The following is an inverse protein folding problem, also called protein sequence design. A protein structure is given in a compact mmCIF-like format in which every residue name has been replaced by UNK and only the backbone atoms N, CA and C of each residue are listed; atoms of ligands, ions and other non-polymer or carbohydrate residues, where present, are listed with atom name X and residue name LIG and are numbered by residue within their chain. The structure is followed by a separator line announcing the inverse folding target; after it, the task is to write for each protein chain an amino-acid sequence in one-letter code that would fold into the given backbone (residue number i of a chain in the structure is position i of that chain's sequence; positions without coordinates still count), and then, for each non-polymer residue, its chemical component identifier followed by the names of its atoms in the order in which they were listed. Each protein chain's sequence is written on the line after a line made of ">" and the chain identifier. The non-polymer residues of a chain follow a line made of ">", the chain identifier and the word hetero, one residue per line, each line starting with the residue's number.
data_IF_652005971995
#
_entry.id   IF_652005971995
#
_cell.length_a   1.000
_cell.length_b   1.000
_cell.length_c   1.000
_cell.angle_alpha   90.00
_cell.angle_beta   90.00
_cell.angle_gamma   90.00
#
_symmetry.space_group_name_H-M   'P 1'
#
loop_
_entity.id
_entity.type
_entity.pdbx_description
1 polymer ?
#
# COMPACT_ATOMS: atom_id res chain seq x y z
N UNK A 1 56.81 43.04 -8.63
CA UNK A 1 55.71 42.31 -7.70
C UNK A 1 54.30 42.50 -7.85
N UNK A 2 54.08 41.46 -8.63
CA UNK A 2 52.09 41.60 -9.10
C UNK A 2 51.78 39.81 -7.87
N UNK A 3 50.67 40.59 -7.15
CA UNK A 3 50.24 39.21 -6.27
C UNK A 3 49.37 38.99 -7.43
N UNK A 4 49.23 37.56 -7.57
CA UNK A 4 47.86 36.61 -8.06
C UNK A 4 46.88 36.31 -6.81
N UNK A 5 45.57 37.23 -6.89
CA UNK A 5 44.43 36.70 -6.25
C UNK A 5 43.75 35.71 -6.57
N UNK A 6 43.60 34.27 -6.28
CA UNK A 6 43.50 32.71 -6.38
C UNK A 6 41.48 33.36 -6.01
N UNK A 7 40.70 33.06 -6.13
CA UNK A 7 39.55 33.06 -6.06
C UNK A 7 39.01 31.51 -6.31
N UNK A 8 38.22 30.92 -4.60
CA UNK A 8 38.39 29.52 -4.26
C UNK A 8 36.87 29.51 -4.61
N UNK A 9 36.28 28.64 -5.85
CA UNK A 9 34.87 28.25 -5.76
C UNK A 9 34.35 27.37 -5.14
N UNK A 10 33.83 27.72 -3.92
CA UNK A 10 32.99 26.38 -3.29
C UNK A 10 32.34 25.86 -3.88
N UNK A 11 32.01 25.01 -4.39
CA UNK A 11 30.90 24.22 -5.20
C UNK A 11 30.14 22.94 -4.36
N UNK A 12 29.55 23.41 -3.38
CA UNK A 12 27.89 23.09 -2.78
C UNK A 12 27.38 21.69 -3.38
N UNK A 13 28.04 20.81 -3.52
CA UNK A 13 27.18 19.45 -4.02
C UNK A 13 25.90 19.39 -3.10
N UNK A 14 24.94 19.56 -3.77
CA UNK A 14 24.00 19.39 -2.95
C UNK A 14 23.26 18.29 -2.82
N UNK A 15 23.80 17.46 -1.80
CA UNK A 15 22.96 16.11 -1.42
C UNK A 15 21.67 15.45 -1.73
N UNK A 16 21.25 15.00 -2.53
CA UNK A 16 19.54 14.98 -2.24
C UNK A 16 19.03 14.58 -0.87
N UNK A 17 17.88 15.80 -0.45
CA UNK A 17 17.30 15.54 0.76
C UNK A 17 16.36 14.17 0.26
N UNK A 18 16.75 13.78 1.66
CA UNK A 18 15.56 12.32 1.18
C UNK A 18 14.25 12.42 2.07
N UNK A 19 13.23 12.72 1.20
CA UNK A 19 11.44 12.77 1.43
C UNK A 19 11.34 12.53 2.98
N UNK A 20 10.95 13.43 3.72
CA UNK A 20 10.25 13.03 5.44
C UNK A 20 9.64 11.82 5.15
N UNK A 21 9.44 10.87 5.73
CA UNK A 21 8.48 9.92 6.25
C UNK A 21 7.30 10.05 6.42
N UNK A 22 6.00 9.55 6.31
CA UNK A 22 5.00 10.17 6.10
C UNK A 22 4.52 9.54 7.67
N UNK A 23 3.45 10.35 8.69
CA UNK A 23 3.27 9.85 10.09
C UNK A 23 2.10 8.52 9.73
N UNK A 24 1.79 7.93 10.46
CA UNK A 24 1.29 7.09 10.56
C UNK A 24 -0.59 7.96 11.46
N UNK A 25 -1.52 7.38 10.50
CA UNK A 25 -3.01 8.48 11.55
C UNK A 25 -2.93 7.66 12.75
N UNK A 26 -3.42 7.61 13.92
CA UNK A 26 -3.91 6.95 14.93
C UNK A 26 -4.80 6.06 14.75
N UNK A 27 -6.02 6.20 13.77
CA UNK A 27 -7.01 5.39 13.64
C UNK A 27 -6.45 4.12 12.33
N UNK A 28 -5.64 4.30 11.17
CA UNK A 28 -4.45 2.89 10.99
C UNK A 28 -3.59 2.11 11.56
N UNK A 29 -3.14 3.47 12.37
CA UNK A 29 -2.47 2.59 13.37
C UNK A 29 -2.95 1.05 14.34
N UNK A 30 -4.30 1.97 15.03
CA UNK A 30 -4.80 0.86 15.64
C UNK A 30 -5.80 -0.35 14.66
N UNK A 31 -5.56 0.00 13.07
CA UNK A 31 -6.30 -0.98 12.65
C UNK A 31 -5.04 -2.00 12.11
N UNK A 32 -3.73 -1.34 11.74
CA UNK A 32 -2.69 -1.86 11.64
C UNK A 32 -2.32 -3.28 12.70
N UNK A 33 -2.27 -2.51 14.15
CA UNK A 33 -2.35 -3.69 14.95
C UNK A 33 -3.20 -4.60 15.31
N UNK A 34 -4.18 -4.48 14.64
CA UNK A 34 -5.37 -5.62 14.62
C UNK A 34 -5.06 -6.47 13.14
N UNK A 35 -4.19 -6.41 12.30
CA UNK A 35 -4.31 -7.02 11.45
C UNK A 35 -4.48 -8.79 11.17
N UNK A 36 -3.21 -9.06 12.02
CA UNK A 36 -3.83 -10.76 12.27
C UNK A 36 -4.99 -11.27 12.40
N UNK A 37 -5.62 -10.62 13.71
CA UNK A 37 -6.73 -10.76 14.20
C UNK A 37 -8.13 -10.71 13.09
N UNK A 38 -8.05 -9.52 12.00
CA UNK A 38 -8.70 -9.26 11.02
C UNK A 38 -8.75 -10.57 9.94
N UNK A 39 -7.29 -10.53 9.72
CA UNK A 39 -7.35 -11.61 8.50
C UNK A 39 -7.97 -12.67 9.28
N UNK A 40 -7.54 -13.38 10.38
CA UNK A 40 -7.95 -14.73 11.17
C UNK A 40 -9.95 -14.38 11.20
N UNK A 41 -10.62 -13.48 11.13
CA UNK A 41 -11.87 -13.41 11.37
C UNK A 41 -12.10 -13.15 10.14
N UNK A 42 -11.45 -12.78 9.02
CA UNK A 42 -11.99 -12.79 7.69
C UNK A 42 -11.80 -14.37 6.54
N UNK A 43 -10.56 -15.11 7.04
CA UNK A 43 -10.72 -16.43 7.07
C UNK A 43 -11.41 -17.40 7.36
N UNK A 44 -12.15 -16.98 8.81
CA UNK A 44 -12.49 -17.93 9.26
C UNK A 44 -14.18 -18.14 8.14
N UNK A 45 -14.52 -16.78 8.32
CA UNK A 45 -15.74 -16.50 7.14
C UNK A 45 -15.58 -17.12 5.96
N UNK A 46 -14.49 -16.59 4.98
CA UNK A 46 -14.25 -17.96 4.08
C UNK A 46 -14.25 -19.39 4.39
N UNK A 47 -13.77 -19.46 5.31
CA UNK A 47 -13.60 -21.08 5.47
C UNK A 47 -15.05 -22.00 6.49
N UNK A 48 -15.98 -21.51 6.54
CA UNK A 48 -17.43 -21.14 6.93
C UNK A 48 -18.24 -21.30 6.24
N UNK A 49 -18.30 -19.97 4.78
CA UNK A 49 -19.25 -20.32 4.23
C UNK A 49 -19.24 -20.05 2.73
N UNK A 50 -17.74 -19.52 2.40
CA UNK A 50 -17.29 -19.82 1.25
C UNK A 50 -17.47 -20.74 0.17
N UNK A 51 -17.33 -20.68 -0.83
CA UNK A 51 -17.06 -22.13 -2.25
C UNK A 51 -15.91 -22.16 -2.13
N UNK A 52 -15.54 -23.72 -2.35
CA UNK A 52 -14.21 -24.02 -2.83
C UNK A 52 -13.30 -23.36 -3.63
N UNK A 53 -14.15 -22.90 -4.75
CA UNK A 53 -13.39 -21.56 -5.56
C UNK A 53 -12.92 -20.13 -4.45
N UNK A 54 -13.90 -19.82 -3.80
CA UNK A 54 -13.16 -18.94 -2.73
C UNK A 54 -12.64 -19.19 -1.75
N UNK A 55 -12.88 -20.50 -1.29
CA UNK A 55 -11.60 -20.80 -0.64
C UNK A 55 -10.21 -20.77 -1.27
N UNK A 56 -9.86 -21.32 -2.48
CA UNK A 56 -9.22 -21.51 -3.33
C UNK A 56 -8.51 -20.05 -3.70
N UNK A 57 -9.17 -19.18 -3.89
CA UNK A 57 -8.77 -17.27 -3.93
C UNK A 57 -8.08 -16.97 -2.94
N UNK A 58 -8.71 -17.50 -1.63
CA UNK A 58 -8.27 -16.67 -0.07
C UNK A 58 -6.84 -17.05 0.04
N UNK A 59 -6.74 -18.82 -0.39
CA UNK A 59 -5.19 -19.12 -0.78
C UNK A 59 -4.05 -18.82 -1.23
N UNK A 60 -4.65 -18.64 -2.50
CA UNK A 60 -3.28 -17.46 -3.27
C UNK A 60 -3.54 -16.33 -3.08
N UNK A 61 -4.02 -15.58 -2.14
CA UNK A 61 -3.76 -14.15 -2.22
C UNK A 61 -3.03 -13.80 -0.90
N UNK A 62 -3.24 -15.26 0.23
CA UNK A 62 -2.20 -15.36 1.31
C UNK A 62 -1.26 -16.05 1.21
N UNK A 63 -1.17 -17.13 0.41
CA UNK A 63 -0.23 -18.33 0.71
C UNK A 63 1.25 -17.82 0.30
N UNK A 64 1.89 -18.11 1.06
CA UNK A 64 3.30 -17.85 1.09
C UNK A 64 3.97 -16.65 1.75
N UNK A 65 5.61 -17.03 2.68
CA UNK A 65 5.71 -15.95 3.55
C UNK A 65 6.32 -14.31 2.75
N UNK A 66 5.92 -13.65 3.42
CA UNK A 66 6.72 -12.04 2.93
C UNK A 66 8.25 -11.97 3.54
N UNK A 67 8.55 -11.42 2.80
CA UNK A 67 10.18 -11.30 2.87
C UNK A 67 10.92 -9.68 3.59
N UNK A 68 11.80 -10.56 4.22
CA UNK A 68 12.20 -8.97 5.61
C UNK A 68 12.52 -7.62 4.77
N UNK A 69 11.77 -6.89 4.67
CA UNK A 69 12.19 -5.36 4.00
C UNK A 69 13.45 -5.21 4.38
N UNK A 70 14.44 -4.93 3.29
CA UNK A 70 15.74 -4.47 2.87
C UNK A 70 15.78 -3.26 1.75
N UNK A 71 16.89 -2.37 1.41
CA UNK A 71 17.24 -1.96 0.48
C UNK A 71 17.49 -2.33 -0.91
N UNK A 72 17.73 -3.85 -1.01
CA UNK A 72 17.70 -4.65 -1.99
C UNK A 72 16.31 -4.90 -2.75
N UNK A 73 14.92 -5.00 -2.33
CA UNK A 73 13.62 -4.81 -2.29
C UNK A 73 13.17 -4.01 -2.81
N UNK A 74 13.94 -2.46 -2.15
CA UNK A 74 13.17 -1.67 -2.04
C UNK A 74 13.38 -1.40 -3.66
N UNK A 75 14.86 -1.30 -4.26
CA UNK A 75 14.77 -1.41 -5.36
C UNK A 75 14.29 -2.04 -6.43
N UNK A 76 14.35 -2.83 -6.08
CA UNK A 76 13.14 -3.91 -6.83
C UNK A 76 11.81 -3.75 -7.06
N UNK A 77 11.10 -3.10 -6.47
CA UNK A 77 9.85 -2.91 -6.09
C UNK A 77 9.53 -1.84 -7.55
N UNK A 78 10.07 -0.64 -8.11
CA UNK A 78 9.94 0.24 -9.30
C UNK A 78 9.24 -0.61 -10.29
N UNK A 79 8.74 -0.07 -10.93
CA UNK A 79 8.25 -0.54 -12.47
C UNK A 79 6.45 -0.94 -12.44
N UNK A 80 5.91 -1.77 -13.73
CA UNK A 80 4.81 -1.79 -13.90
C UNK A 80 4.64 -2.83 -13.13
N UNK A 81 2.88 -3.14 -12.80
CA UNK A 81 2.50 -4.21 -11.78
C UNK A 81 1.33 -4.21 -12.46
N UNK A 82 0.60 -6.06 -12.52
CA UNK A 82 -0.72 -6.16 -12.48
C UNK A 82 -1.22 -6.39 -10.80
N UNK A 83 -2.61 -5.68 -10.31
CA UNK A 83 -2.88 -5.96 -9.43
C UNK A 83 -4.82 -5.94 -9.61
N UNK A 84 -4.82 -7.66 -8.66
CA UNK A 84 -6.01 -7.91 -8.43
C UNK A 84 -6.40 -7.59 -7.09
N UNK A 85 -8.01 -6.98 -6.72
CA UNK A 85 -8.69 -7.02 -5.16
C UNK A 85 -9.25 -8.38 -4.87
N UNK A 86 -8.89 -8.48 -3.94
CA UNK A 86 -9.17 -9.82 -3.11
C UNK A 86 -9.87 -9.37 -2.13
N UNK A 87 -11.45 -8.92 -1.82
CA UNK A 87 -12.07 -8.84 -0.21
C UNK A 87 -12.64 -9.62 0.18
N UNK A 88 -12.13 -10.38 1.52
CA UNK A 88 -12.55 -11.29 2.50
C UNK A 88 -13.13 -10.75 4.06
N UNK A 89 -13.99 -11.11 4.31
CA UNK A 89 -15.46 -11.24 4.83
C UNK A 89 -15.84 -10.11 5.18
N UNK A 90 -16.54 -10.00 6.32
CA UNK A 90 -18.18 -8.83 5.50
C UNK A 90 -19.19 -9.24 5.47
N UNK A 91 -19.26 -8.43 4.26
CA UNK A 91 -21.17 -8.23 3.57
C UNK A 91 -21.05 -9.85 2.78
N UNK A 92 -19.88 -10.32 2.56
CA UNK A 92 -19.80 -11.37 1.53
C UNK A 92 -18.42 -12.33 1.96
N UNK A 93 -18.40 -13.40 2.30
CA UNK A 93 -17.55 -14.43 2.24
C UNK A 93 -15.94 -13.71 2.06
N UNK A 94 -16.07 -13.93 0.50
CA UNK A 94 -14.79 -13.25 -0.78
C UNK A 94 -15.75 -12.60 -1.97
N UNK A 95 -14.90 -11.35 -1.86
CA UNK A 95 -15.23 -11.13 -3.77
C UNK A 95 -13.78 -10.82 -4.03
N UNK A 96 -13.36 -12.00 -5.44
CA UNK A 96 -12.04 -11.31 -6.04
C UNK A 96 -12.74 -10.53 -7.42
N UNK A 97 -11.67 -9.71 -7.72
CA UNK A 97 -12.00 -8.78 -8.97
C UNK A 97 -10.46 -8.86 -9.65
N UNK A 98 -10.73 -8.87 -11.00
CA UNK A 98 -9.98 -9.22 -12.13
C UNK A 98 -8.51 -8.53 -12.04
N UNK A 99 -7.45 -8.61 -12.61
CA UNK A 99 -6.15 -7.45 -12.39
C UNK A 99 -6.44 -6.34 -13.30
N UNK A 100 -6.46 -5.04 -12.40
CA UNK A 100 -6.13 -3.98 -12.99
C UNK A 100 -4.55 -3.72 -13.16
N UNK A 101 -3.91 -2.27 -14.04
CA UNK A 101 -2.91 -1.55 -14.30
C UNK A 101 -2.64 -1.15 -13.04
N UNK A 102 -1.23 -1.46 -12.49
CA UNK A 102 -0.40 -0.17 -10.84
C UNK A 102 0.85 -0.41 -11.61
N UNK A 103 1.05 0.73 -10.70
CA UNK A 103 2.78 1.19 -10.45
C UNK A 103 3.00 1.38 -9.28
N UNK A 104 4.70 0.76 -9.07
CA UNK A 104 5.63 1.73 -8.23
C UNK A 104 6.36 2.19 -8.67
N UNK A 105 6.56 3.27 -7.95
CA UNK A 105 8.09 4.19 -8.64
C UNK A 105 8.37 4.68 -7.18
N UNK A 106 10.30 4.78 -7.07
CA UNK A 106 10.49 5.41 -6.65
C UNK A 106 11.01 7.18 -7.20
N UNK A 107 10.46 7.85 -5.48
CA UNK A 107 10.51 9.25 -6.20
C UNK A 107 11.07 9.83 -4.30
N UNK A 108 11.90 10.89 -5.01
CA UNK A 108 13.48 10.99 -3.76
C UNK A 108 13.00 10.17 -2.39
N UNK A 109 13.51 9.04 -2.82
CA UNK A 109 13.93 8.02 -1.87
C UNK A 109 12.48 7.29 -1.13
N UNK A 110 11.50 7.49 -1.70
CA UNK A 110 10.13 7.26 -1.12
C UNK A 110 9.64 6.27 -2.48
N UNK A 111 9.22 5.03 -1.86
CA UNK A 111 8.12 3.98 -3.11
C UNK A 111 6.75 5.14 -2.69
N UNK A 112 6.30 4.74 -4.18
CA UNK A 112 4.70 5.23 -4.06
C UNK A 112 4.18 4.57 -5.31
N UNK A 113 2.97 4.05 -4.68
CA UNK A 113 2.29 2.87 -5.56
C UNK A 113 1.06 4.09 -5.94
N UNK A 114 1.05 3.42 -6.79
CA UNK A 114 -0.81 3.87 -7.76
C UNK A 114 -1.21 3.06 -8.60
N UNK A 115 -2.76 2.80 -8.13
CA UNK A 115 -3.61 1.70 -8.73
C UNK A 115 -4.03 2.58 -10.07
N UNK A 116 -3.63 2.18 -10.97
CA UNK A 116 -3.66 3.28 -12.53
C UNK A 116 -5.12 3.09 -13.54
N UNK A 117 -5.87 1.66 -13.02
CA UNK A 117 -7.36 1.28 -13.54
C UNK A 117 -8.27 1.12 -13.20
N UNK A 118 -9.59 0.90 -13.24
CA UNK A 118 -10.60 0.37 -12.27
C UNK A 118 -11.36 2.09 -11.78
N UNK A 119 -12.74 1.62 -11.64
CA UNK A 119 -13.90 2.54 -11.08
C UNK A 119 -13.15 2.92 -9.79
N UNK A 120 -12.56 1.95 -8.79
CA UNK A 120 -12.42 2.67 -7.42
C UNK A 120 -10.55 1.72 -7.40
N UNK A 121 -9.75 3.47 -7.33
CA UNK A 121 -8.43 3.60 -6.89
C UNK A 121 -8.12 3.97 -5.80
N UNK A 122 -6.95 3.43 -5.88
CA UNK A 122 -5.61 3.79 -4.54
C UNK A 122 -4.43 4.42 -4.93
N UNK A 123 -4.43 5.22 -4.02
CA UNK A 123 -2.83 6.12 -4.22
C UNK A 123 -1.81 6.28 -3.09
N UNK A 124 -0.99 6.29 -2.99
CA UNK A 124 -0.31 6.68 -1.61
C UNK A 124 1.52 5.93 -1.52
N UNK A 125 2.39 6.10 -0.63
CA UNK A 125 3.36 6.19 -0.11
C UNK A 125 3.36 4.73 0.34
N UNK A 126 4.31 3.90 0.35
CA UNK A 126 5.28 3.02 1.16
C UNK A 126 6.36 2.97 1.37
N UNK A 127 6.37 2.85 3.00
CA UNK A 127 7.59 3.06 3.37
C UNK A 127 8.52 2.26 4.73
N UNK A 128 9.71 1.95 4.70
CA UNK A 128 9.97 1.02 5.74
C UNK A 128 9.44 1.91 6.93
N UNK A 129 8.85 0.89 8.49
CA UNK A 129 8.36 1.23 9.78
C UNK A 129 9.15 0.13 10.47
N UNK A 130 9.93 0.29 11.00
CA UNK A 130 10.59 -1.12 11.48
C UNK A 130 11.13 -2.77 10.92
N UNK A 131 10.03 -3.37 11.19
CA UNK A 131 10.15 -4.80 10.31
C UNK A 131 9.39 -4.73 8.90
N UNK A 132 8.65 -3.64 8.85
CA UNK A 132 7.57 -3.85 7.61
C UNK A 132 7.60 -2.64 6.71
N UNK A 133 7.06 -3.42 5.58
CA UNK A 133 6.51 -2.25 4.61
C UNK A 133 5.23 -1.59 4.81
N UNK A 134 5.08 -0.25 4.88
CA UNK A 134 3.62 -0.11 5.39
C UNK A 134 2.82 1.07 4.21
N UNK A 135 2.33 0.62 3.75
CA UNK A 135 1.22 1.88 2.86
C UNK A 135 0.45 2.36 3.15
N UNK A 136 0.69 3.77 3.03
CA UNK A 136 -0.31 4.95 3.60
C UNK A 136 -0.43 5.91 2.57
N UNK A 137 -2.38 6.04 2.14
CA UNK A 137 -2.54 6.14 1.26
C UNK A 137 -4.16 6.68 1.03
N UNK A 138 -4.42 6.47 0.01
CA UNK A 138 -6.16 7.03 -0.21
C UNK A 138 -6.82 6.39 -1.41
N UNK A 139 -7.62 5.82 -1.34
CA UNK A 139 -8.88 4.91 -1.84
C UNK A 139 -9.95 6.27 -2.20
N UNK A 140 -10.02 6.44 -3.74
CA UNK A 140 -11.24 7.46 -4.35
C UNK A 140 -11.41 6.86 -5.88
N UNK A 141 -12.62 7.27 -6.39
CA UNK A 141 -13.39 7.15 -7.17
C UNK A 141 -12.60 7.43 -8.94
N UNK A 142 -11.93 6.70 -9.68
CA UNK A 142 -11.13 6.49 -10.83
C UNK A 142 -11.76 8.23 -11.91
N UNK A 143 -11.04 9.16 -11.93
CA UNK A 143 -11.18 10.20 -12.88
C UNK A 143 -11.34 11.67 -11.97
N UNK A 144 -11.45 11.25 -10.37
CA UNK A 144 -11.25 12.49 -9.09
C UNK A 144 -9.53 12.34 -8.63
N UNK A 145 -9.34 13.44 -8.18
CA UNK A 145 -8.19 13.55 -7.96
C UNK A 145 -7.89 13.12 -6.19
N UNK A 146 -6.80 11.98 -5.70
CA UNK A 146 -7.57 11.25 -4.00
C UNK A 146 -7.21 12.51 -3.24
N UNK A 147 -7.39 12.74 -2.12
CA UNK A 147 -6.84 13.14 -1.23
C UNK A 147 -5.51 12.83 -0.58
N UNK A 148 -4.49 13.99 -0.51
CA UNK A 148 -3.42 14.10 0.39
C UNK A 148 -3.48 12.48 1.61
N UNK A 149 -3.19 11.83 1.99
CA UNK A 149 -3.21 11.38 3.17
C UNK A 149 -3.08 11.84 4.48
N UNK A 150 -1.81 12.95 4.61
CA UNK A 150 -2.09 13.32 5.95
C UNK A 150 -3.33 14.58 5.66
N UNK A 151 -3.96 14.87 4.87
CA UNK A 151 -5.36 16.02 4.92
C UNK A 151 -6.25 15.23 5.60
N UNK A 152 -6.39 13.67 5.36
CA UNK A 152 -7.90 13.21 6.17
C UNK A 152 -7.39 13.66 7.51
N UNK A 153 -9.20 14.30 8.05
CA UNK A 153 -9.21 14.66 9.17
C UNK A 153 -9.61 13.22 10.19
N UNK A 154 -8.67 13.66 11.66
CA UNK A 154 -8.79 12.33 12.87
C UNK A 154 -9.82 11.34 12.78
N UNK A 155 -11.15 12.16 12.22
CA UNK A 155 -12.65 11.56 12.53
C UNK A 155 -13.41 11.33 11.03
N UNK A 156 -13.17 10.17 10.41
CA UNK A 156 -13.85 10.19 9.21
C UNK A 156 -15.40 9.67 9.12
N UNK A 157 -15.99 10.61 8.50
CA UNK A 157 -17.73 10.42 8.27
C UNK A 157 -17.01 9.36 6.99
N UNK A 158 -18.09 8.36 6.66
CA UNK A 158 -17.74 7.46 6.09
C UNK A 158 -19.03 7.73 4.63
N UNK A 159 -19.52 7.90 5.02
CA UNK A 159 -21.12 8.35 4.39
C UNK A 159 -20.70 9.82 3.17
N UNK A 160 -20.46 10.94 3.79
CA UNK A 160 -19.92 12.19 3.72
C UNK A 160 -18.69 12.42 1.93
N UNK A 161 -18.32 10.97 2.21
CA UNK A 161 -17.26 10.94 1.03
C UNK A 161 -16.78 9.72 0.36
N UNK A 162 -16.33 9.71 -0.71
CA UNK A 162 -16.22 9.00 -1.44
C UNK A 162 -14.31 8.38 -1.60
N UNK A 163 -14.00 9.60 -0.98
CA UNK A 163 -11.90 9.25 -0.53
C UNK A 163 -12.12 8.67 0.83
N UNK A 164 -11.13 7.65 0.85
CA UNK A 164 -11.13 7.10 2.60
C UNK A 164 -9.51 6.79 2.76
N UNK A 165 -8.53 7.23 3.38
CA UNK A 165 -7.62 7.59 3.99
C UNK A 165 -7.84 5.13 3.87
N UNK A 166 -6.65 4.66 3.17
CA UNK A 166 -6.02 2.97 3.11
C UNK A 166 -4.93 2.80 4.09
N UNK A 167 -4.18 2.16 4.73
CA UNK A 167 -3.05 1.51 5.44
C UNK A 167 -3.16 -0.09 5.22
N UNK A 168 -1.73 -0.62 4.86
CA UNK A 168 -1.91 -1.61 4.59
C UNK A 168 -0.33 -2.44 4.89
N UNK A 169 0.08 -3.08 4.80
CA UNK A 169 1.46 -4.29 4.97
C UNK A 169 1.67 -4.51 3.91
N UNK A 170 2.42 -4.21 3.30
CA UNK A 170 3.13 -4.90 1.32
C UNK A 170 4.26 -5.70 2.23
N UNK A 171 3.52 -7.57 1.49
CA UNK A 171 4.15 -8.11 1.49
C UNK A 171 4.90 -8.51 0.23
N UNK A 172 6.71 -8.61 0.01
CA UNK A 172 7.25 -9.22 -0.89
C UNK A 172 7.01 -10.50 -1.16
N UNK A 173 7.02 -11.47 -1.92
CA UNK A 173 6.79 -12.65 -1.75
C UNK A 173 7.58 -13.02 -2.92
N UNK A 174 8.51 -12.37 -3.68
CA UNK A 174 9.54 -12.87 -4.54
C UNK A 174 9.46 -11.35 -6.17
N UNK A 175 10.23 -11.74 -6.71
CA UNK A 175 10.87 -10.80 -7.45
C UNK A 175 9.62 -10.31 -8.35
N UNK A 176 8.75 -11.11 -8.71
CA UNK A 176 7.46 -10.86 -9.35
C UNK A 176 6.64 -10.76 -8.79
N UNK A 177 6.41 -11.28 -7.61
CA UNK A 177 4.81 -11.40 -6.94
C UNK A 177 5.22 -10.57 -5.71
N UNK A 178 3.82 -9.59 -5.37
CA UNK A 178 3.98 -8.98 -3.98
C UNK A 178 2.32 -8.70 -4.04
N UNK A 179 1.90 -8.54 -2.42
CA UNK A 179 0.48 -7.85 -1.82
C UNK A 179 0.80 -7.53 -0.67
N UNK A 180 -0.05 -6.43 -1.16
CA UNK A 180 -0.54 -5.31 -0.16
C UNK A 180 -1.89 -5.50 0.68
N UNK A 181 -1.97 -5.92 1.96
CA UNK A 181 -2.82 -6.67 2.97
C UNK A 181 -3.00 -5.55 3.34
N UNK A 182 -4.76 -4.62 3.23
CA UNK A 182 -5.25 -3.98 4.41
C UNK A 182 -6.42 -4.26 5.54
N UNK A 183 -5.84 -4.32 6.18
CA UNK A 183 -6.87 -4.49 7.78
C UNK A 183 -7.88 -3.54 7.68
N UNK A 184 -9.19 -3.94 8.22
CA UNK A 184 -10.66 -3.10 8.51
C UNK A 184 -10.62 -1.93 7.81
N UNK A 185 -11.07 -2.23 6.34
CA UNK A 185 -11.11 -1.15 5.32
C UNK A 185 -12.15 -0.41 5.94
N UNK A 186 -12.54 0.99 5.48
CA UNK A 186 -13.54 1.50 6.25
C UNK A 186 -15.07 0.78 5.34
N UNK A 187 -15.06 0.48 3.99
CA UNK A 187 -16.03 -0.20 3.40
C UNK A 187 -16.22 -1.54 3.31
N UNK A 188 -17.27 -2.45 3.20
CA UNK A 188 -17.93 -3.89 2.76
C UNK A 188 -16.97 -5.13 3.42
N UNK A 189 -15.61 -4.83 3.85
CA UNK A 189 -14.83 -6.26 3.97
C UNK A 189 -13.93 -6.20 5.25
N UNK A 190 -13.74 -7.13 5.81
CA UNK A 190 -12.81 -7.49 7.07
C UNK A 190 -10.97 -7.07 6.48
N UNK A 191 -11.27 -7.88 5.54
CA UNK A 191 -9.54 -7.94 4.72
C UNK A 191 -9.51 -7.55 3.39
N UNK A 192 -9.20 -6.24 2.76
CA UNK A 192 -8.67 -6.16 1.28
C UNK A 192 -7.01 -6.70 1.34
N UNK A 193 -6.77 -7.48 0.76
CA UNK A 193 -5.48 -8.16 -0.50
C UNK A 193 -5.58 -7.82 -1.85
N UNK A 194 -4.88 -6.68 -2.19
CA UNK A 194 -4.34 -6.62 -3.36
C UNK A 194 -2.98 -7.31 -3.64
N UNK A 195 -3.62 -8.22 -4.54
CA UNK A 195 -1.96 -9.46 -5.38
C UNK A 195 -1.75 -8.57 -6.82
N UNK A 196 -0.82 -8.12 -6.35
CA UNK A 196 0.46 -7.82 -7.53
C UNK A 196 1.45 -8.86 -7.98
N UNK A 197 1.17 -8.41 -9.57
CA UNK A 197 2.33 -9.48 -10.14
C UNK A 197 2.65 -8.54 -11.34
N UNK A 198 3.96 -9.25 -12.08
CA UNK A 198 4.55 -8.59 -13.17
C UNK A 198 5.13 -9.92 -13.88
#
# INVERSE_FOLDING_TARGET
>A
MTKALALAVALALGLPVAGAAQAIRPDDQARLDQLDAAAGKALLQVLSLGSDEEIVSAINALQGPGMAPNQSLADSLPGDWQCAMVKMGGVMPLVAYPPFRCRIEARDGILHFDKLTGSQRTSGTIQQIGDRWIYLGSSFVGGQQPRPYADFPAEIDTGATETLPDVGVLEVLGQDRARLVMPLPYRESVLNVLVLTR
#
